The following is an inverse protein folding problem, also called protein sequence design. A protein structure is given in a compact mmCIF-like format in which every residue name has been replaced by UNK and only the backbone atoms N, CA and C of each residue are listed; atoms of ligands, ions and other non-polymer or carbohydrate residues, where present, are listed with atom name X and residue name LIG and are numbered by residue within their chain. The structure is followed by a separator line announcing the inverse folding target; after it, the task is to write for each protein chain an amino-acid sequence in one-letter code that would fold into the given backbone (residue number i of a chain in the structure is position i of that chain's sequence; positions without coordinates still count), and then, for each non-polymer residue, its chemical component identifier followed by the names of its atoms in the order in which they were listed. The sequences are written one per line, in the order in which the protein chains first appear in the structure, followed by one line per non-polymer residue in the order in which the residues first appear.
data_IF_912002447676
#
_entry.id   IF_912002447676
#
_cell.length_a   1.000
_cell.length_b   1.000
_cell.length_c   1.000
_cell.angle_alpha   90.00
_cell.angle_beta   90.00
_cell.angle_gamma   90.00
#
_symmetry.space_group_name_H-M   'P 1'
#
loop_
_entity.id
_entity.type
_entity.pdbx_description
1 polymer ?
#
# COMPACT_ATOMS: atom_id res chain seq x y z
N UNK A 1 5.35 19.33 12.71
CA UNK A 1 5.13 18.36 12.79
C UNK A 1 4.98 17.34 11.67
N UNK A 2 4.10 16.17 11.32
CA UNK A 2 4.52 15.21 10.70
C UNK A 2 3.90 15.47 9.78
N UNK A 3 2.23 14.89 10.06
CA UNK A 3 1.18 15.08 9.86
C UNK A 3 0.03 15.54 10.32
N UNK A 4 -1.14 15.89 9.11
CA UNK A 4 -2.19 16.18 9.83
C UNK A 4 -3.35 15.44 8.97
N UNK A 5 -4.23 15.03 9.60
CA UNK A 5 -5.39 14.78 8.80
C UNK A 5 -6.85 15.54 9.37
N UNK A 6 -7.64 15.71 8.48
CA UNK A 6 -9.40 15.72 8.80
C UNK A 6 -9.79 14.63 8.65
N UNK A 7 -10.82 13.98 8.83
CA UNK A 7 -11.59 12.38 9.00
C UNK A 7 -13.08 12.76 9.17
N UNK A 8 -13.50 11.79 8.87
CA UNK A 8 -14.73 11.24 9.37
C UNK A 8 -14.42 9.84 9.44
N UNK A 9 -14.88 9.79 11.33
CA UNK A 9 -14.79 8.26 11.48
C UNK A 9 -16.58 7.32 11.75
N UNK A 10 -16.04 6.11 12.01
CA UNK A 10 -16.69 5.52 12.64
C UNK A 10 -16.86 4.71 13.80
N UNK A 11 -17.97 4.73 14.23
CA UNK A 11 -18.01 4.50 16.15
C UNK A 11 -18.73 3.01 15.95
N UNK A 12 -18.60 2.17 16.99
CA UNK A 12 -18.71 0.84 17.26
C UNK A 12 -19.97 1.26 18.14
N UNK A 13 -20.88 0.02 19.15
CA UNK A 13 -21.39 0.38 19.97
C UNK A 13 -21.06 0.42 21.84
N UNK A 14 -19.97 0.77 21.42
CA UNK A 14 -18.99 1.23 22.78
C UNK A 14 -18.41 2.21 22.55
N UNK A 15 -18.87 3.05 21.61
CA UNK A 15 -18.40 4.58 21.27
C UNK A 15 -16.61 4.45 20.94
N UNK A 16 -16.37 3.58 20.49
CA UNK A 16 -14.93 2.92 19.87
C UNK A 16 -14.74 3.33 18.67
N UNK A 17 -13.90 4.31 17.85
CA UNK A 17 -13.46 3.97 16.74
C UNK A 17 -12.92 3.37 15.84
N UNK A 18 -13.33 2.78 15.08
CA UNK A 18 -13.21 1.46 14.41
C UNK A 18 -12.44 1.54 12.74
N UNK A 19 -13.21 2.74 12.58
CA UNK A 19 -12.19 2.96 10.84
C UNK A 19 -12.32 4.69 10.62
N UNK A 20 -11.62 5.47 10.03
CA UNK A 20 -11.52 6.80 9.73
C UNK A 20 -11.37 6.93 8.24
N UNK A 21 -12.01 7.58 7.69
CA UNK A 21 -11.24 7.68 6.25
C UNK A 21 -10.60 9.61 6.41
N UNK A 22 -9.98 10.01 5.80
CA UNK A 22 -9.05 10.81 5.48
C UNK A 22 -9.07 11.79 4.15
N UNK A 23 -10.00 12.38 3.73
CA UNK A 23 -10.02 12.56 2.10
C UNK A 23 -8.85 13.61 1.69
N UNK A 24 -8.08 14.56 2.80
CA UNK A 24 -7.08 14.99 1.99
C UNK A 24 -5.99 15.12 3.34
N UNK A 25 -4.90 13.82 3.01
CA UNK A 25 -4.38 13.73 4.41
C UNK A 25 -3.06 15.05 4.30
N UNK A 26 -2.27 15.62 5.03
CA UNK A 26 -1.26 16.33 4.77
C UNK A 26 0.37 15.80 5.34
N UNK A 27 0.99 16.24 4.93
CA UNK A 27 2.65 15.61 5.17
C UNK A 27 3.42 17.12 5.02
N UNK A 28 3.83 17.67 6.40
CA UNK A 28 4.28 18.65 6.72
C UNK A 28 3.04 19.65 6.26
N UNK A 29 2.51 19.69 7.78
CA UNK A 29 1.00 20.81 7.15
C UNK A 29 1.72 22.29 7.45
N UNK A 30 1.13 23.45 6.81
CA UNK A 30 1.37 24.61 7.58
C UNK A 30 1.35 24.85 8.91
N UNK A 31 2.09 25.44 9.46
CA UNK A 31 1.89 25.45 11.53
C UNK A 31 0.95 26.59 11.27
N UNK A 32 0.71 27.59 10.56
CA UNK A 32 -0.40 28.55 10.60
C UNK A 32 -1.85 27.67 10.94
N UNK A 33 -2.17 26.46 9.53
CA UNK A 33 -3.49 25.85 9.53
C UNK A 33 -3.61 24.98 10.73
N UNK A 34 -2.08 24.36 11.29
CA UNK A 34 -2.17 23.70 12.83
C UNK A 34 -2.78 24.61 13.66
N UNK A 35 -2.11 25.39 13.79
CA UNK A 35 -2.34 26.35 15.04
C UNK A 35 -3.70 26.76 15.09
N UNK A 36 -4.12 26.75 14.06
CA UNK A 36 -5.48 27.81 13.91
C UNK A 36 -6.90 26.38 14.24
N UNK A 37 -6.69 25.84 13.92
CA UNK A 37 -7.45 24.45 14.46
C UNK A 37 -7.43 24.46 15.76
N UNK A 38 -6.29 24.13 16.48
CA UNK A 38 -5.66 23.92 17.69
C UNK A 38 -6.44 24.71 18.49
N UNK A 39 -6.32 26.00 18.24
CA UNK A 39 -6.82 27.26 18.76
C UNK A 39 -8.52 27.54 19.37
N UNK A 40 -9.07 26.76 17.95
CA UNK A 40 -10.36 26.72 17.90
C UNK A 40 -11.07 25.53 18.44
N UNK A 41 -10.59 24.65 18.31
CA UNK A 41 -10.67 23.36 19.02
C UNK A 41 -10.53 23.09 20.35
N UNK A 42 -9.44 24.46 20.98
CA UNK A 42 -9.04 24.36 22.67
C UNK A 42 -7.90 23.02 22.52
N UNK A 43 -7.50 21.87 22.04
CA UNK A 43 -6.23 21.28 22.07
C UNK A 43 -5.21 21.16 21.76
N UNK A 44 -4.36 20.54 22.47
CA UNK A 44 -3.25 20.54 22.32
C UNK A 44 -2.40 19.13 21.38
N UNK A 45 -1.78 19.41 19.76
CA UNK A 45 -1.56 18.49 18.92
C UNK A 45 -1.30 17.27 19.34
N UNK A 46 -0.08 17.41 20.88
CA UNK A 46 1.02 16.81 21.18
C UNK A 46 -0.21 15.46 21.90
N UNK A 47 -1.72 15.69 22.40
CA UNK A 47 -2.19 15.14 22.78
C UNK A 47 -2.58 13.78 21.33
N UNK A 48 -2.16 13.73 20.22
CA UNK A 48 -2.58 12.68 18.82
C UNK A 48 -3.87 13.39 18.51
N UNK A 49 -5.23 13.09 18.65
CA UNK A 49 -5.97 13.09 18.08
C UNK A 49 -7.30 13.60 18.65
N UNK A 50 -7.94 14.68 18.15
CA UNK A 50 -9.54 15.30 18.43
C UNK A 50 -11.02 14.86 17.63
N UNK A 51 -11.58 14.60 18.46
CA UNK A 51 -13.51 14.38 18.36
C UNK A 51 -13.98 16.01 17.96
N UNK A 52 -14.40 16.14 17.56
CA UNK A 52 -15.08 17.13 17.54
C UNK A 52 -16.12 17.39 17.00
N UNK A 53 -17.33 18.61 17.16
CA UNK A 53 -18.75 18.62 16.51
C UNK A 53 -18.94 18.79 15.51
N UNK A 54 -19.91 18.84 14.60
CA UNK A 54 -20.30 18.90 13.26
C UNK A 54 -20.72 20.98 13.12
N UNK A 55 -21.09 21.26 15.02
CA UNK A 55 -21.11 22.69 15.02
C UNK A 55 -19.77 23.35 14.83
N UNK A 56 -18.64 22.85 15.04
CA UNK A 56 -17.28 23.50 14.93
C UNK A 56 -16.71 23.64 13.79
N UNK A 57 -17.61 22.92 12.56
CA UNK A 57 -16.64 22.91 11.35
C UNK A 57 -17.10 24.29 10.56
N UNK A 58 -18.25 24.89 10.97
CA UNK A 58 -18.46 26.28 9.90
C UNK A 58 -17.29 27.21 10.44
N UNK A 59 -16.76 27.71 12.30
CA UNK A 59 -15.81 28.12 12.39
C UNK A 59 -14.85 27.64 11.93
N UNK A 60 -14.00 26.89 12.02
CA UNK A 60 -13.16 26.42 11.07
C UNK A 60 -12.84 26.07 9.68
N UNK A 61 -14.04 26.33 8.96
CA UNK A 61 -13.72 26.60 7.81
C UNK A 61 -13.63 27.97 7.17
N UNK A 62 -14.53 28.95 7.91
CA UNK A 62 -14.56 29.97 7.98
C UNK A 62 -12.59 30.63 7.88
N UNK A 63 -12.00 30.16 9.27
CA UNK A 63 -10.86 30.51 9.42
C UNK A 63 -9.78 29.75 8.39
N UNK A 64 -9.90 28.90 8.25
CA UNK A 64 -8.78 28.06 6.99
C UNK A 64 -9.26 28.81 6.06
N UNK A 65 -10.81 29.66 5.36
CA UNK A 65 -10.75 30.31 4.49
C UNK A 65 -9.84 31.46 4.47
N UNK A 66 -9.41 32.26 5.73
CA UNK A 66 -9.42 33.43 5.81
C UNK A 66 -7.57 33.63 6.12
N UNK A 67 -7.01 32.23 6.22
CA UNK A 67 -5.63 31.60 6.08
C UNK A 67 -4.91 31.29 4.50
N UNK A 68 -5.82 30.89 3.55
CA UNK A 68 -5.58 30.47 2.19
C UNK A 68 -5.96 28.76 2.31
N UNK A 69 -6.08 28.19 3.37
CA UNK A 69 -6.04 26.52 3.60
C UNK A 69 -7.46 26.30 2.87
N UNK A 70 -7.87 26.75 1.38
CA UNK A 70 -9.27 26.66 0.78
C UNK A 70 -9.54 25.45 0.61
N UNK A 71 -8.69 24.58 0.15
CA UNK A 71 -9.07 23.19 -0.09
C UNK A 71 -9.25 22.23 1.67
N UNK A 72 -8.71 22.37 2.57
CA UNK A 72 -9.57 21.90 3.94
C UNK A 72 -10.16 22.60 4.38
N UNK A 73 -10.99 23.86 4.17
CA UNK A 73 -11.78 24.64 4.69
C UNK A 73 -13.12 24.36 3.67
N UNK A 74 -13.23 23.69 2.14
CA UNK A 74 -14.32 22.93 1.62
C UNK A 74 -14.59 21.90 2.45
N UNK A 75 -13.38 21.01 2.39
CA UNK A 75 -13.58 19.57 3.16
C UNK A 75 -14.59 19.60 4.51
N UNK A 76 -13.97 20.90 5.32
CA UNK A 76 -14.58 20.29 6.78
C UNK A 76 -15.94 21.12 6.80
N UNK A 77 -16.35 22.37 5.66
CA UNK A 77 -17.92 22.76 5.47
C UNK A 77 -18.96 21.35 5.07
N UNK A 78 -18.20 20.12 4.50
CA UNK A 78 -18.66 19.06 3.75
C UNK A 78 -19.35 18.49 5.55
N UNK A 79 -18.40 17.94 6.01
CA UNK A 79 -18.25 17.64 7.46
C UNK A 79 -19.38 17.93 8.24
N UNK A 80 -19.45 19.48 8.49
CA UNK A 80 -20.80 20.01 9.16
C UNK A 80 -21.82 19.28 8.87
N UNK A 81 -22.31 18.33 8.24
CA UNK A 81 -23.60 17.96 7.60
C UNK A 81 -22.98 16.34 8.46
N UNK A 82 -22.20 16.00 8.52
CA UNK A 82 -21.73 14.47 8.94
C UNK A 82 -22.77 14.23 10.31
N UNK A 83 -23.33 13.18 10.34
CA UNK A 83 -23.82 12.36 11.00
C UNK A 83 -22.77 11.51 12.31
N UNK A 84 -21.85 11.26 11.64
CA UNK A 84 -20.63 10.38 12.28
C UNK A 84 -19.36 11.29 12.38
N UNK A 85 -18.66 10.77 13.75
CA UNK A 85 -17.43 11.86 14.55
C UNK A 85 -16.78 12.11 13.31
N UNK A 86 -16.23 13.71 13.74
CA UNK A 86 -15.46 14.18 12.91
C UNK A 86 -13.83 14.21 13.51
N UNK A 87 -12.90 14.06 13.21
CA UNK A 87 -11.94 13.62 13.68
C UNK A 87 -10.71 14.93 12.96
N UNK A 88 -9.80 15.53 14.04
CA UNK A 88 -8.37 16.26 13.47
C UNK A 88 -7.57 15.28 14.17
N UNK A 89 -6.80 14.78 13.18
CA UNK A 89 -5.37 14.12 13.46
C UNK A 89 -4.45 14.47 13.75
N UNK A 90 -3.17 14.79 14.78
CA UNK A 90 -1.90 15.36 14.19
C UNK A 90 -1.01 14.49 14.79
N UNK A 91 -0.19 14.47 13.49
CA UNK A 91 1.25 13.24 14.01
C UNK A 91 2.34 14.19 14.20
N UNK A 92 3.01 14.44 15.74
CA UNK A 92 3.96 15.28 15.82
C UNK A 92 5.43 14.81 15.19
N UNK A 93 5.96 13.08 15.23
CA UNK A 93 7.04 12.78 15.01
C UNK A 93 6.43 11.09 14.16
N UNK A 94 7.18 10.80 13.65
CA UNK A 94 7.42 9.59 12.83
C UNK A 94 7.59 8.27 13.78
N UNK A 95 6.80 8.28 14.99
CA UNK A 95 6.88 6.94 16.15
C UNK A 95 5.94 6.37 15.32
N UNK A 96 6.17 4.96 16.08
CA UNK A 96 4.89 3.98 15.74
C UNK A 96 3.78 4.53 16.46
N UNK A 97 2.50 3.87 15.18
CA UNK A 97 1.64 4.80 15.86
C UNK A 97 0.39 4.44 17.14
N UNK A 98 0.27 5.10 17.84
CA UNK A 98 -0.30 4.96 19.48
C UNK A 98 -1.49 4.56 19.29
N UNK A 99 -2.34 4.93 18.01
CA UNK A 99 -3.87 4.95 18.26
C UNK A 99 -4.35 4.53 16.76
N UNK A 100 -5.91 4.19 16.74
CA UNK A 100 -6.39 3.99 15.54
C UNK A 100 -5.77 5.40 14.53
N UNK A 101 -6.55 6.27 15.26
CA UNK A 101 -6.51 7.48 14.00
C UNK A 101 -5.20 7.78 13.31
N UNK A 102 -4.23 7.60 13.97
CA UNK A 102 -2.69 7.84 13.17
C UNK A 102 -2.42 6.84 12.30
N UNK A 103 -3.15 5.37 12.41
CA UNK A 103 -3.10 4.25 11.97
C UNK A 103 -3.46 4.57 10.34
N UNK A 104 -4.76 5.05 10.42
CA UNK A 104 -5.72 5.17 9.29
C UNK A 104 -4.90 6.16 8.75
N UNK A 105 -4.18 7.73 9.34
CA UNK A 105 -3.89 8.55 8.76
C UNK A 105 -2.64 8.15 8.02
N UNK A 106 -1.58 7.23 8.27
CA UNK A 106 -0.23 7.24 7.89
C UNK A 106 -0.60 5.89 6.86
N UNK A 107 -1.73 5.13 6.81
CA UNK A 107 -2.11 4.31 5.44
C UNK A 107 -2.45 4.94 4.60
N UNK A 108 -3.09 6.22 4.90
CA UNK A 108 -3.45 7.08 3.93
C UNK A 108 -2.77 8.03 3.36
N UNK A 109 -1.58 8.37 3.77
CA UNK A 109 -0.57 8.87 3.02
C UNK A 109 -0.14 8.21 2.57
N UNK A 110 0.37 6.64 2.59
CA UNK A 110 1.07 6.03 1.35
C UNK A 110 -0.02 5.83 0.46
N UNK A 111 -1.44 5.70 0.31
CA UNK A 111 -2.26 5.45 -0.82
C UNK A 111 -2.35 6.41 -1.33
N UNK A 112 -2.40 7.89 -0.96
CA UNK A 112 -2.61 9.05 -1.47
C UNK A 112 -1.13 9.52 -2.51
N UNK A 113 -0.13 8.49 -2.46
CA UNK A 113 1.39 8.76 -2.97
C UNK A 113 2.08 9.80 -1.77
N UNK A 114 1.28 10.41 -0.90
CA UNK A 114 2.26 11.37 -0.71
C UNK A 114 3.39 10.97 0.23
N UNK A 115 3.45 10.20 0.81
CA UNK A 115 4.76 9.06 1.02
C UNK A 115 5.09 7.78 0.20
N UNK A 116 6.47 7.03 0.28
CA UNK A 116 6.73 5.63 -0.46
C UNK A 116 6.44 4.81 0.88
N UNK A 117 6.36 3.45 0.26
CA UNK A 117 6.70 2.10 0.97
C UNK A 117 8.11 2.46 1.61
N UNK A 118 7.85 2.21 3.01
CA UNK A 118 9.18 1.56 3.95
C UNK A 118 9.40 3.18 4.18
N UNK A 119 8.89 4.35 4.14
CA UNK A 119 9.36 5.64 4.30
C UNK A 119 8.77 6.47 5.76
N UNK A 120 7.61 5.54 6.48
CA UNK A 120 6.83 5.95 8.00
C UNK A 120 6.67 4.64 8.48
N UNK A 121 6.75 4.92 9.87
CA UNK A 121 6.96 3.69 10.69
C UNK A 121 5.61 3.21 11.28
N UNK A 122 5.02 1.70 10.97
CA UNK A 122 4.54 1.46 11.17
C UNK A 122 4.05 0.10 12.43
N UNK A 123 5.55 -0.06 12.65
CA UNK A 123 5.60 -0.79 13.98
C UNK A 123 4.63 -0.66 14.63
N UNK A 124 4.12 -2.26 15.30
CA UNK A 124 3.18 -2.50 15.86
C UNK A 124 1.45 -1.88 15.35
N UNK A 125 1.30 -1.36 14.59
CA UNK A 125 0.25 -1.15 13.91
C UNK A 125 -0.73 -2.04 14.26
N UNK A 126 -0.54 -3.07 13.85
CA UNK A 126 -2.16 -4.42 14.03
C UNK A 126 -2.42 -4.28 15.49
N UNK A 127 -1.70 -4.23 16.81
CA UNK A 127 -2.36 -3.76 17.76
C UNK A 127 -3.66 -2.99 18.21
N UNK A 128 -3.58 -1.97 17.49
CA UNK A 128 -4.20 -0.37 17.12
C UNK A 128 -5.51 -0.76 16.27
N UNK A 129 -5.72 -1.98 15.40
CA UNK A 129 -6.23 -2.29 14.58
C UNK A 129 -7.61 -3.17 14.86
N UNK A 130 -8.95 -2.91 15.04
CA UNK A 130 -10.22 -4.20 15.01
C UNK A 130 -9.67 -4.63 13.85
N UNK A 131 -10.12 -6.21 14.12
CA UNK A 131 -10.72 -7.59 12.70
C UNK A 131 -12.41 -6.64 12.88
N UNK A 132 -12.71 -6.42 11.12
CA UNK A 132 -13.61 -5.18 11.27
C UNK A 132 -14.37 -6.01 10.06
N UNK A 133 -15.95 -6.11 10.13
CA UNK A 133 -16.90 -6.63 9.24
C UNK A 133 -16.81 -5.33 8.02
N UNK A 134 -16.04 -5.39 6.78
CA UNK A 134 -16.45 -4.44 6.05
C UNK A 134 -17.91 -4.69 5.15
N UNK A 135 -18.45 -3.93 4.74
CA UNK A 135 -20.17 -4.58 4.45
C UNK A 135 -20.15 -3.55 3.31
N UNK A 136 -21.97 -3.64 3.02
CA UNK A 136 -22.07 -2.38 1.88
C UNK A 136 -22.53 -1.41 2.46
N UNK A 137 -23.30 -1.46 4.08
CA UNK A 137 -22.90 -0.55 5.01
C UNK A 137 -22.00 0.38 5.90
N UNK A 138 -20.93 0.37 5.70
CA UNK A 138 -19.41 0.44 5.53
C UNK A 138 -18.99 -0.34 6.90
N UNK A 139 -18.62 -0.45 8.01
CA UNK A 139 -17.47 -0.70 9.03
C UNK A 139 -18.61 -1.49 10.12
N UNK A 140 -18.37 -2.69 10.05
CA UNK A 140 -19.62 -2.72 12.01
C UNK A 140 -18.12 -3.73 12.54
N UNK A 141 -18.42 -4.05 13.59
CA UNK A 141 -17.49 -4.23 14.64
C UNK A 141 -17.75 -6.13 14.54
N UNK A 142 -16.84 -6.74 14.73
CA UNK A 142 -16.96 -8.47 14.07
C UNK A 142 -18.13 -8.97 15.15
N UNK A 143 -17.93 -8.26 16.29
CA UNK A 143 -19.11 -8.46 17.65
C UNK A 143 -20.18 -8.36 17.11
N UNK A 144 -20.30 -7.09 16.51
CA UNK A 144 -21.69 -6.49 16.10
C UNK A 144 -22.55 -7.18 15.28
N UNK A 145 -21.89 -7.87 14.52
CA UNK A 145 -22.24 -7.88 12.94
C UNK A 145 -23.73 -9.26 12.85
N UNK A 146 -23.78 -9.82 14.14
CA UNK A 146 -25.24 -10.96 13.92
C UNK A 146 -26.30 -10.07 14.12
N UNK A 147 -26.17 -8.64 14.88
CA UNK A 147 -27.37 -8.04 14.96
C UNK A 147 -27.97 -7.45 14.13
N UNK A 148 -26.96 -7.20 13.00
CA UNK A 148 -26.99 -6.08 11.99
C UNK A 148 -27.56 -6.65 11.03
N UNK A 149 -26.78 -8.21 10.68
CA UNK A 149 -27.44 -9.29 9.96
C UNK A 149 -29.10 -9.59 10.03
N UNK A 150 -29.75 -9.78 11.13
CA UNK A 150 -30.65 -10.15 11.81
C UNK A 150 -31.92 -8.74 11.55
N UNK A 151 -31.16 -7.09 11.09
CA UNK A 151 -32.04 -6.23 11.59
C UNK A 151 -32.57 -6.55 10.02
N UNK A 152 -31.24 -6.33 9.15
CA UNK A 152 -31.52 -6.38 7.44
C UNK A 152 -32.74 -7.27 6.89
N UNK A 153 -32.71 -8.54 7.63
CA UNK A 153 -33.47 -9.64 7.37
C UNK A 153 -34.94 -9.46 8.19
N UNK A 154 -35.27 -8.44 8.85
CA UNK A 154 -36.76 -8.14 9.22
C UNK A 154 -37.24 -7.39 8.35
N UNK A 155 -36.01 -6.53 7.89
CA UNK A 155 -36.61 -5.52 6.95
C UNK A 155 -36.80 -5.84 5.72
N UNK A 156 -36.36 -7.35 5.43
CA UNK A 156 -36.52 -8.18 3.84
C UNK A 156 -34.94 -7.95 2.98
N UNK A 157 -33.74 -7.58 3.12
CA UNK A 157 -33.01 -6.84 2.50
C UNK A 157 -31.91 -8.01 3.10
N UNK A 158 -30.44 -7.60 2.07
CA UNK A 158 -29.40 -8.88 2.65
C UNK A 158 -28.30 -7.98 3.19
N UNK A 159 -27.46 -7.93 4.04
CA UNK A 159 -26.42 -7.37 4.48
C UNK A 159 -25.19 -8.26 3.72
N UNK A 160 -24.85 -7.58 3.25
CA UNK A 160 -23.23 -8.21 2.42
C UNK A 160 -22.00 -7.76 3.41
N UNK A 161 -21.61 -8.69 3.64
CA UNK A 161 -20.24 -8.82 4.46
C UNK A 161 -19.20 -8.95 3.24
N UNK A 162 -18.51 -8.18 2.44
CA UNK A 162 -17.34 -8.45 1.72
C UNK A 162 -16.16 -9.12 2.04
N UNK A 163 -15.59 -8.30 3.33
CA UNK A 163 -14.52 -8.47 4.21
C UNK A 163 -14.74 -8.51 5.45
N UNK A 164 -13.72 -9.89 5.72
CA UNK A 164 -13.52 -9.81 7.26
C UNK A 164 -12.00 -9.49 7.90
N UNK A 165 -11.50 -8.41 7.99
CA UNK A 165 -10.02 -7.92 8.18
C UNK A 165 -9.82 -6.65 9.00
N UNK A 166 -8.85 -6.48 9.08
CA UNK A 166 -8.11 -5.34 9.78
C UNK A 166 -7.58 -4.41 8.53
N UNK A 167 -7.58 -4.69 7.75
CA UNK A 167 -7.72 -3.84 6.72
C UNK A 167 -8.77 -3.45 5.84
N UNK A 168 -8.93 -2.56 5.44
CA UNK A 168 -10.43 -2.10 4.20
C UNK A 168 -9.17 -2.66 3.12
N UNK A 169 -10.31 -2.51 2.04
CA UNK A 169 -9.68 -2.08 0.59
C UNK A 169 -9.34 -0.65 -0.09
N UNK A 170 -8.59 -0.54 -0.60
CA UNK A 170 -7.85 1.05 -0.64
C UNK A 170 -8.55 1.49 -1.41
N UNK A 171 -9.56 1.25 -2.53
CA UNK A 171 -10.50 1.95 -3.32
C UNK A 171 -11.47 2.50 -2.61
N UNK A 172 -11.71 2.15 -0.94
CA UNK A 172 -13.09 2.71 -0.57
C UNK A 172 -12.60 4.13 0.17
N UNK A 173 -11.26 3.92 0.18
CA UNK A 173 -11.09 5.59 0.82
C UNK A 173 -10.17 6.22 -0.66
N UNK A 174 -9.47 5.93 -1.34
CA UNK A 174 -8.67 6.44 -2.25
C UNK A 174 -8.33 5.82 -3.18
N UNK A 175 -8.71 6.45 -4.83
CA UNK A 175 -8.37 6.31 -6.04
C UNK A 175 -7.37 7.14 -6.57
N UNK A 176 -6.43 6.79 -6.47
CA UNK A 176 -5.06 7.50 -7.07
C UNK A 176 -4.78 7.78 -8.65
N UNK A 177 -5.03 9.58 -9.09
CA UNK A 177 -4.96 9.46 -10.81
C UNK A 177 -4.04 8.32 -11.38
N UNK A 178 -4.86 8.27 -12.60
CA UNK A 178 -3.90 7.50 -13.24
C UNK A 178 -3.67 5.58 -13.41
N UNK A 179 -4.58 4.92 -12.70
CA UNK A 179 -4.37 3.65 -12.39
C UNK A 179 -5.66 2.67 -12.92
N UNK A 180 -5.67 1.52 -13.02
CA UNK A 180 -6.30 0.79 -13.17
C UNK A 180 -6.04 -0.53 -12.11
N UNK A 181 -7.44 -0.87 -11.19
CA UNK A 181 -7.67 -2.39 -10.39
C UNK A 181 -8.57 -2.60 -10.84
N UNK A 182 -8.43 -4.27 -11.70
CA UNK A 182 -9.60 -5.35 -11.67
C UNK A 182 -10.26 -5.56 -11.00
N UNK A 183 -9.94 -6.07 -10.05
CA UNK A 183 -10.41 -6.47 -8.83
C UNK A 183 -9.81 -5.75 -7.17
N UNK A 184 -10.48 -4.52 -7.03
CA UNK A 184 -10.78 -3.89 -5.89
C UNK A 184 -9.76 -4.37 -4.12
N UNK A 185 -10.83 -5.65 -4.06
CA UNK A 185 -10.60 -6.23 -2.93
C UNK A 185 -9.18 -6.67 -2.62
N UNK A 186 -8.50 -6.81 -3.70
CA UNK A 186 -7.17 -7.33 -3.74
C UNK A 186 -5.92 -6.27 -3.46
N UNK A 187 -6.53 -4.96 -3.52
CA UNK A 187 -5.58 -3.60 -3.12
C UNK A 187 -5.77 -3.40 -1.38
N UNK A 188 -5.18 -3.29 -0.50
CA UNK A 188 -4.82 -3.07 0.62
C UNK A 188 -4.90 -1.48 0.93
N UNK A 189 -5.43 -1.00 1.55
CA UNK A 189 -5.22 0.78 2.38
C UNK A 189 -3.97 0.51 3.02
N UNK A 190 -3.01 1.60 2.40
CA UNK A 190 -1.59 1.41 2.46
C UNK A 190 -0.75 0.66 1.29
N UNK A 191 -1.39 0.63 0.72
CA UNK A 191 -0.82 0.16 -0.77
C UNK A 191 -0.32 1.62 -1.65
N UNK A 192 0.49 1.41 -1.88
CA UNK A 192 1.12 2.90 -2.90
C UNK A 192 1.01 1.90 -4.24
N UNK A 193 0.18 2.40 -5.26
CA UNK A 193 0.56 2.46 -6.68
C UNK A 193 0.26 3.58 -7.82
N UNK A 194 1.58 3.37 -8.29
CA UNK A 194 2.51 4.17 -8.79
C UNK A 194 1.13 4.61 -10.52
N UNK A 195 1.81 6.08 -10.84
CA UNK A 195 0.82 6.46 -11.98
C UNK A 195 1.59 5.67 -13.49
N UNK A 196 0.16 5.07 -14.10
CA UNK A 196 0.38 4.22 -14.76
C UNK A 196 0.96 2.36 -14.49
N UNK A 197 0.09 2.28 -13.76
CA UNK A 197 0.15 0.91 -13.22
C UNK A 197 -1.04 0.04 -13.38
N UNK A 198 -0.88 -0.91 -13.41
CA UNK A 198 -2.88 -1.20 -13.84
C UNK A 198 -2.11 -3.03 -12.83
N UNK A 199 -3.14 -2.92 -12.27
CA UNK A 199 -3.33 -4.44 -11.07
C UNK A 199 -4.42 -5.05 -11.75
N UNK A 200 -4.01 -6.44 -12.35
CA UNK A 200 -5.00 -7.36 -13.34
C UNK A 200 -5.71 -8.30 -12.06
N UNK A 201 -6.81 -8.61 -12.28
CA UNK A 201 -7.69 -9.65 -11.19
C UNK A 201 -7.26 -10.29 -10.68
N UNK A 202 -5.69 -11.39 -11.15
CA UNK A 202 -5.06 -12.35 -9.89
C UNK A 202 -3.95 -11.09 -9.63
N UNK A 203 -3.47 -9.82 -9.76
CA UNK A 203 -2.80 -8.77 -9.22
C UNK A 203 -3.54 -8.56 -7.36
N UNK A 204 -2.10 -8.51 -6.88
CA UNK A 204 -2.59 -8.30 -5.42
C UNK A 204 -1.32 -7.59 -4.90
N UNK A 205 -1.99 -6.40 -3.88
CA UNK A 205 -0.80 -5.28 -3.21
C UNK A 205 -1.24 -5.33 -1.64
N UNK A 206 0.25 -5.58 -1.02
CA UNK A 206 0.02 -5.22 0.24
C UNK A 206 -0.39 -3.97 0.72
N UNK A 207 -0.64 -3.73 2.27
CA UNK A 207 0.02 -2.31 2.99
C UNK A 207 1.42 -2.22 2.47
N UNK A 208 1.79 -0.80 2.73
CA UNK A 208 3.45 -0.63 2.98
C UNK A 208 4.01 -1.41 2.00
N UNK A 209 3.48 -1.62 0.61
CA UNK A 209 4.28 -2.29 -1.02
C UNK A 209 3.39 -1.47 -1.96
N UNK A 210 3.73 -1.80 -3.20
CA UNK A 210 3.52 -0.52 -4.12
C UNK A 210 4.33 -1.17 -5.29
N UNK A 211 4.02 0.13 -6.48
CA UNK A 211 4.68 0.21 -7.50
C UNK A 211 5.12 2.13 -7.84
N UNK A 212 6.26 1.57 -8.27
CA UNK A 212 6.66 3.16 -8.62
C UNK A 212 5.72 3.57 -10.05
N UNK A 213 5.78 2.86 -10.88
CA UNK A 213 4.72 3.15 -11.96
C UNK A 213 5.52 3.64 -13.13
N UNK A 214 4.82 3.01 -14.58
CA UNK A 214 4.27 2.20 -15.15
C UNK A 214 4.07 0.93 -14.23
N UNK A 215 3.54 0.21 -14.30
CA UNK A 215 3.90 -1.40 -13.88
C UNK A 215 2.56 -2.04 -14.42
N UNK A 216 2.86 -3.18 -14.92
CA UNK A 216 1.85 -4.49 -14.82
C UNK A 216 2.12 -5.49 -13.87
N UNK A 217 0.54 -5.79 -13.04
CA UNK A 217 0.92 -6.31 -11.99
C UNK A 217 -0.68 -7.54 -11.84
N UNK A 218 -0.12 -8.97 -12.05
CA UNK A 218 -1.03 -9.89 -12.34
C UNK A 218 -0.51 -11.05 -11.40
N UNK A 219 0.16 -10.75 -10.19
CA UNK A 219 0.80 -11.42 -9.08
C UNK A 219 0.96 -10.64 -7.91
N UNK A 220 1.29 -11.37 -6.70
CA UNK A 220 1.49 -10.97 -5.64
C UNK A 220 2.24 -9.89 -5.19
N UNK A 221 2.24 -8.72 -4.66
CA UNK A 221 3.38 -7.87 -4.10
C UNK A 221 2.81 -7.84 -2.46
N UNK A 222 4.08 -8.57 -1.90
CA UNK A 222 4.00 -8.52 -0.32
C UNK A 222 4.28 -7.18 0.51
N UNK A 223 3.81 -7.01 2.00
CA UNK A 223 3.96 -6.06 2.40
C UNK A 223 5.10 -5.82 2.53
N UNK A 224 5.60 -4.43 2.43
CA UNK A 224 7.37 -3.97 2.07
C UNK A 224 8.10 -4.07 1.09
N UNK A 225 7.02 -4.68 0.09
CA UNK A 225 8.01 -4.66 -1.11
C UNK A 225 7.55 -3.59 -2.22
N UNK A 226 8.65 -3.32 -2.83
CA UNK A 226 8.21 -2.08 -3.99
C UNK A 226 8.86 -2.55 -5.20
N UNK A 227 8.08 -2.36 -6.56
CA UNK A 227 8.22 -2.83 -8.08
C UNK A 227 8.73 -1.02 -8.67
N UNK A 228 9.89 -1.68 -8.87
CA UNK A 228 10.18 -0.71 -9.98
C UNK A 228 9.53 -0.10 -11.10
N UNK A 229 9.75 1.01 -11.91
CA UNK A 229 9.24 1.04 -13.29
C UNK A 229 9.27 0.03 -14.28
N UNK A 230 8.10 -0.23 -15.20
CA UNK A 230 8.40 -0.82 -16.32
C UNK A 230 8.19 -2.70 -15.91
N UNK A 231 8.01 -2.82 -14.90
CA UNK A 231 8.44 -4.40 -14.45
C UNK A 231 7.03 -4.38 -14.21
N UNK A 232 7.36 -5.93 -15.03
CA UNK A 232 5.71 -7.15 -14.79
C UNK A 232 5.92 -8.18 -13.95
N UNK A 233 4.77 -7.64 -13.18
CA UNK A 233 4.88 -9.29 -12.24
C UNK A 233 3.62 -10.18 -12.65
N UNK A 234 3.98 -11.18 -13.73
CA UNK A 234 3.17 -11.97 -14.31
C UNK A 234 1.60 -12.81 -13.37
N UNK A 235 1.00 -13.12 -13.84
CA UNK A 235 -0.41 -14.63 -13.39
C UNK A 235 0.06 -15.03 -12.43
N UNK A 236 -0.36 -14.61 -11.06
CA UNK A 236 -0.11 -15.77 -9.87
C UNK A 236 1.42 -16.05 -9.20
N UNK A 237 2.10 -14.87 -9.88
CA UNK A 237 3.74 -14.93 -9.23
C UNK A 237 3.73 -14.56 -8.02
N UNK A 238 5.03 -14.68 -7.67
CA UNK A 238 4.71 -14.15 -5.87
C UNK A 238 6.50 -13.13 -5.64
N UNK A 239 6.05 -12.22 -4.78
CA UNK A 239 6.89 -11.56 -4.08
C UNK A 239 7.05 -12.10 -2.63
N UNK A 240 8.54 -12.18 -1.98
CA UNK A 240 8.63 -12.65 -0.53
C UNK A 240 8.18 -11.57 0.12
N UNK A 241 7.12 -11.47 1.10
CA UNK A 241 7.20 -10.96 2.39
C UNK A 241 8.17 -11.00 3.58
N UNK A 242 7.90 -9.94 4.55
CA UNK A 242 8.77 -9.92 5.03
C UNK A 242 7.74 -11.06 6.46
N UNK A 243 6.93 -10.64 6.59
CA UNK A 243 5.93 -11.31 6.68
C UNK A 243 5.78 -12.83 6.82
N UNK A 244 6.18 -13.04 5.52
CA UNK A 244 5.84 -14.35 5.10
C UNK A 244 7.19 -15.17 4.90
N UNK A 245 7.98 -15.11 5.86
CA UNK A 245 9.15 -15.99 6.64
C UNK A 245 10.45 -15.66 5.30
N UNK A 246 10.79 -14.20 5.08
CA UNK A 246 11.22 -13.70 4.29
C UNK A 246 12.65 -12.71 5.36
N UNK A 247 11.83 -13.03 6.50
CA UNK A 247 13.09 -12.47 7.24
C UNK A 247 13.01 -10.68 8.09
N UNK A 248 13.46 -9.81 8.16
CA UNK A 248 14.21 -8.68 8.02
C UNK A 248 14.37 -7.89 6.59
N UNK A 249 14.55 -8.92 5.66
CA UNK A 249 15.12 -8.32 4.43
C UNK A 249 13.74 -7.55 3.48
N UNK A 250 14.02 -6.49 2.85
CA UNK A 250 12.82 -5.81 2.41
C UNK A 250 13.42 -5.47 0.88
N UNK A 251 12.21 -6.50 0.06
CA UNK A 251 12.68 -7.11 -0.92
C UNK A 251 12.51 -6.03 -1.89
N UNK A 252 13.05 -5.37 -2.75
CA UNK A 252 12.79 -4.25 -3.67
C UNK A 252 13.02 -4.83 -5.40
N UNK A 253 12.18 -4.75 -6.69
CA UNK A 253 12.24 -5.61 -7.48
C UNK A 253 12.56 -4.23 -8.26
N UNK A 254 13.97 -4.19 -9.16
CA UNK A 254 14.46 -3.12 -10.29
C UNK A 254 13.49 -3.14 -11.22
N UNK A 255 13.67 -2.03 -12.07
CA UNK A 255 13.13 -1.36 -13.27
C UNK A 255 13.28 -2.73 -14.45
N UNK A 256 12.71 -2.66 -15.20
CA UNK A 256 12.31 -3.40 -16.49
C UNK A 256 12.36 -5.11 -16.48
N UNK A 257 12.04 -5.28 -14.92
CA UNK A 257 12.01 -6.70 -14.74
C UNK A 257 10.87 -7.14 -15.43
N UNK A 258 10.78 -8.62 -15.33
CA UNK A 258 9.82 -9.72 -16.20
C UNK A 258 10.10 -10.56 -14.80
N UNK A 259 8.85 -11.18 -14.15
CA UNK A 259 8.76 -11.87 -12.81
C UNK A 259 7.29 -12.75 -13.94
N UNK A 260 8.05 -14.14 -14.85
CA UNK A 260 7.02 -15.10 -15.37
C UNK A 260 5.64 -15.18 -14.58
N UNK A 261 4.70 -15.97 -15.35
CA UNK A 261 3.66 -16.73 -14.59
C UNK A 261 4.16 -17.48 -13.41
N UNK A 262 3.18 -17.56 -12.71
CA UNK A 262 3.48 -18.53 -11.28
C UNK A 262 4.88 -18.62 -10.80
N UNK A 263 5.44 -17.46 -11.44
CA UNK A 263 7.03 -17.96 -10.43
C UNK A 263 6.88 -17.17 -9.41
N UNK A 264 8.11 -17.31 -8.40
CA UNK A 264 8.43 -16.45 -7.20
C UNK A 264 9.57 -16.17 -7.12
N UNK A 265 9.47 -15.18 -6.71
CA UNK A 265 10.96 -14.31 -6.41
C UNK A 265 11.06 -13.68 -4.30
N UNK A 266 12.45 -15.13 -3.93
CA UNK A 266 12.64 -14.59 -2.90
C UNK A 266 13.79 -13.29 -2.17
N UNK A 267 14.33 -12.68 -3.22
CA UNK A 267 15.49 -11.90 -3.04
C UNK A 267 15.02 -10.18 -3.91
N UNK A 268 15.64 -9.56 -3.50
CA UNK A 268 15.69 -7.92 -4.62
C UNK A 268 16.39 -8.56 -5.66
N UNK A 269 15.54 -8.29 -6.71
CA UNK A 269 16.31 -8.07 -8.33
C UNK A 269 16.80 -6.31 -8.37
N UNK A 270 17.97 -6.83 -9.06
CA UNK A 270 18.25 -5.06 -9.72
C UNK A 270 17.72 -4.90 -10.91
N UNK A 271 17.89 -4.18 -12.07
CA UNK A 271 17.52 -3.60 -13.07
C UNK A 271 17.18 -4.71 -14.01
N UNK A 272 16.54 -4.97 -15.09
CA UNK A 272 16.52 -5.90 -15.96
C UNK A 272 16.70 -7.06 -16.24
N UNK A 273 15.74 -7.70 -14.91
CA UNK A 273 16.45 -9.36 -14.30
C UNK A 273 15.10 -9.64 -14.95
N UNK A 274 15.10 -11.11 -15.31
CA UNK A 274 13.93 -12.13 -15.82
C UNK A 274 13.92 -13.07 -14.87
N UNK A 275 12.57 -13.59 -14.00
CA UNK A 275 12.88 -15.06 -14.04
C UNK A 275 11.52 -15.71 -14.64
N UNK A 276 11.83 -16.74 -15.48
CA UNK A 276 11.22 -17.85 -15.67
C UNK A 276 10.05 -18.16 -15.42
N UNK A 277 8.78 -18.26 -15.86
CA UNK A 277 7.70 -18.86 -15.90
C UNK A 277 7.89 -20.29 -14.83
N UNK A 278 7.07 -20.13 -13.90
CA UNK A 278 6.78 -21.43 -12.50
C UNK A 278 8.16 -21.41 -11.92
N UNK A 279 9.26 -20.43 -12.12
CA UNK A 279 10.77 -20.35 -11.48
C UNK A 279 10.45 -19.98 -10.39
N UNK A 280 10.99 -20.37 -9.07
CA UNK A 280 10.50 -20.15 -7.85
C UNK A 280 12.00 -20.36 -7.00
N UNK A 281 12.42 -18.40 -6.88
CA UNK A 281 14.11 -18.55 -6.29
C UNK A 281 13.82 -18.30 -4.51
N UNK A 282 14.46 -19.00 -3.96
CA UNK A 282 14.61 -19.14 -2.80
C UNK A 282 16.04 -18.26 -2.35
N UNK A 283 16.06 -17.60 -1.08
CA UNK A 283 17.17 -16.99 -1.03
C UNK A 283 18.69 -18.36 -0.65
N UNK A 284 18.58 -19.78 -0.71
CA UNK A 284 19.23 -20.50 -0.05
C UNK A 284 19.06 -21.30 -1.57
N UNK A 285 18.29 -21.02 -2.71
CA UNK A 285 18.52 -21.58 -3.60
C UNK A 285 19.78 -21.53 -4.54
N UNK A 286 20.40 -23.00 -4.47
CA UNK A 286 21.80 -23.23 -5.50
C UNK A 286 21.10 -22.55 -7.18
N UNK A 287 21.53 -22.06 -7.31
CA UNK A 287 22.23 -21.31 -8.82
C UNK A 287 23.53 -21.67 -9.59
N UNK A 288 23.65 -22.08 -11.17
CA UNK A 288 24.37 -22.28 -11.69
C UNK A 288 25.07 -21.12 -12.40
N UNK A 289 25.58 -20.77 -12.58
CA UNK A 289 25.96 -19.23 -12.88
C UNK A 289 26.75 -19.61 -14.49
N UNK A 290 25.95 -18.88 -15.62
CA UNK A 290 26.18 -19.19 -16.79
C UNK A 290 27.17 -18.01 -17.26
N UNK A 291 28.33 -18.13 -18.66
CA UNK A 291 28.77 -17.07 -18.78
C UNK A 291 28.28 -17.02 -20.30
N UNK A 292 28.24 -15.74 -21.10
CA UNK A 292 27.90 -15.56 -22.31
C UNK A 292 27.96 -16.84 -23.36
N UNK A 293 28.39 -17.36 -23.03
CA UNK A 293 28.50 -18.93 -24.32
C UNK A 293 27.77 -20.12 -23.45
N UNK A 294 26.95 -19.92 -22.70
CA UNK A 294 26.48 -20.91 -21.58
C UNK A 294 27.34 -21.64 -21.13
N UNK A 295 28.51 -21.60 -21.12
CA UNK A 295 29.52 -22.38 -19.97
C UNK A 295 29.46 -21.93 -18.37
N UNK A 296 29.66 -23.26 -17.87
CA UNK A 296 29.35 -23.19 -16.76
C UNK A 296 30.80 -22.35 -15.86
N UNK A 297 30.37 -21.62 -14.73
CA UNK A 297 31.24 -20.69 -14.38
C UNK A 297 31.84 -20.75 -13.04
N UNK A 298 30.72 -21.11 -11.76
CA UNK A 298 30.34 -21.25 -10.47
C UNK A 298 28.90 -21.56 -10.23
N UNK A 299 28.47 -22.50 -8.73
CA UNK A 299 27.30 -22.08 -8.10
C UNK A 299 27.22 -21.24 -6.94
N UNK A 300 27.02 -20.73 -6.77
CA UNK A 300 25.97 -19.42 -5.49
C UNK A 300 24.49 -19.93 -4.94
N UNK A 301 24.59 -19.77 -3.89
CA UNK A 301 22.97 -19.14 -3.20
C UNK A 301 22.59 -18.16 -4.13
N UNK A 302 21.26 -17.84 -4.32
CA UNK A 302 20.74 -16.74 -4.89
C UNK A 302 20.43 -15.23 -4.09
N UNK A 303 20.59 -15.67 -2.93
CA UNK A 303 20.88 -14.19 -1.66
C UNK A 303 22.32 -13.03 -2.62
N UNK A 304 23.06 -13.94 -3.24
CA UNK A 304 24.33 -13.66 -4.01
C UNK A 304 24.04 -12.69 -4.65
N UNK A 305 23.17 -13.06 -5.43
CA UNK A 305 22.95 -12.59 -6.88
C UNK A 305 21.85 -11.00 -6.19
N UNK A 306 21.56 -11.16 -5.35
CA UNK A 306 20.39 -9.84 -4.38
C UNK A 306 21.10 -8.59 -5.22
N UNK A 307 20.09 -7.72 -5.73
CA UNK A 307 20.22 -6.55 -6.15
C UNK A 307 21.08 -6.37 -7.41
N UNK A 308 21.53 -7.38 -8.44
CA UNK A 308 22.48 -7.57 -9.25
C UNK A 308 21.18 -7.44 -10.45
N UNK A 309 21.95 -6.47 -11.33
CA UNK A 309 21.36 -6.10 -13.15
C UNK A 309 21.31 -7.24 -14.12
N UNK A 310 20.37 -7.15 -15.24
CA UNK A 310 20.97 -8.25 -16.27
C UNK A 310 20.86 -9.36 -15.92
N UNK A 311 20.21 -9.86 -15.15
CA UNK A 311 20.36 -11.55 -14.77
C UNK A 311 19.04 -11.75 -15.67
N UNK A 312 19.10 -13.57 -16.00
CA UNK A 312 18.07 -13.94 -16.40
C UNK A 312 18.24 -15.66 -15.93
N UNK A 313 16.95 -15.66 -14.85
CA UNK A 313 16.84 -16.95 -14.45
C UNK A 313 16.02 -18.37 -14.54
N UNK A 314 16.40 -19.17 -15.19
CA UNK A 314 15.92 -20.04 -15.69
C UNK A 314 16.07 -21.51 -14.71
N UNK A 315 15.10 -22.53 -15.57
CA UNK A 315 15.30 -23.99 -14.97
C UNK A 315 15.87 -25.28 -16.06
N UNK A 316 17.20 -25.81 -16.34
CA UNK A 316 17.21 -26.24 -17.39
C UNK A 316 16.22 -27.33 -17.47
N UNK A 317 15.40 -27.67 -18.53
CA UNK A 317 14.41 -28.72 -18.37
C UNK A 317 14.76 -29.94 -18.57
N UNK A 318 16.10 -30.49 -18.69
CA UNK A 318 16.58 -31.88 -19.09
C UNK A 318 17.05 -31.69 -17.87
N UNK A 319 17.87 -30.86 -17.08
CA UNK A 319 18.95 -31.47 -15.88
C UNK A 319 18.18 -30.91 -14.50
N UNK A 320 16.70 -30.05 -14.43
CA UNK A 320 16.07 -30.04 -13.41
C UNK A 320 17.15 -28.58 -12.86
N UNK A 321 17.94 -28.89 -12.79
CA UNK A 321 18.88 -27.14 -11.84
C UNK A 321 18.72 -26.11 -12.54
N UNK A 322 18.83 -25.18 -11.32
CA UNK A 322 18.06 -23.66 -11.89
C UNK A 322 19.61 -22.72 -12.53
N UNK A 323 19.26 -22.33 -13.32
CA UNK A 323 20.61 -21.54 -14.10
C UNK A 323 20.39 -20.17 -14.03
N UNK A 324 21.42 -19.16 -13.75
CA UNK A 324 21.19 -17.87 -13.75
C UNK A 324 22.15 -17.43 -14.89
N UNK A 325 22.03 -15.96 -16.50
CA UNK A 325 23.32 -15.66 -17.56
C UNK A 325 22.50 -14.30 -17.60
N UNK A 326 23.67 -13.47 -17.98
CA UNK A 326 23.22 -12.67 -18.53
C UNK A 326 22.24 -12.07 -19.43
N UNK A 327 21.14 -11.36 -19.22
CA UNK A 327 19.67 -10.86 -20.30
C UNK A 327 19.80 -10.19 -21.37
N UNK A 328 19.97 -11.20 -22.20
CA UNK A 328 20.66 -10.78 -23.69
C UNK A 328 19.81 -9.91 -24.16
N UNK A 329 18.08 -10.16 -23.84
CA UNK A 329 17.07 -9.27 -24.45
C UNK A 329 16.93 -7.77 -24.46
N UNK A 330 17.71 -7.27 -23.22
CA UNK A 330 18.08 -5.74 -22.48
C UNK A 330 19.25 -5.00 -23.41
N UNK A 331 20.67 -6.30 -23.68
CA UNK A 331 21.47 -5.46 -24.25
C UNK A 331 21.07 -5.59 -25.34
N UNK A 332 20.52 -5.90 -26.29
CA UNK A 332 20.26 -5.82 -27.88
C UNK A 332 19.15 -4.63 -27.73
N UNK A 333 18.16 -4.86 -26.72
CA UNK A 333 17.62 -3.45 -27.20
C UNK A 333 18.18 -1.91 -27.29
N UNK A 334 19.00 -1.94 -26.05
CA UNK A 334 20.23 -0.71 -25.84
C UNK A 334 20.74 -0.63 -27.07
N UNK A 335 21.56 -1.54 -27.94
CA UNK A 335 22.51 -1.38 -28.64
C UNK A 335 21.54 -0.80 -30.23
N UNK A 336 20.09 -1.44 -30.04
CA UNK A 336 19.23 -1.23 -30.92
C UNK A 336 18.60 0.40 -30.68
N UNK A 337 18.63 0.83 -30.30
CA UNK A 337 18.30 2.17 -29.45
C UNK A 337 19.54 3.76 -29.75
N UNK A 338 20.58 2.93 -29.13
CA UNK A 338 21.95 3.76 -29.44
C UNK A 338 22.32 3.50 -31.00
N UNK A 339 21.57 2.79 -32.02
CA UNK A 339 21.80 2.75 -33.73
C UNK A 339 21.90 3.96 -34.54
N UNK A 340 21.09 4.97 -33.68
CA UNK A 340 20.84 6.37 -34.41
C UNK A 340 22.36 7.21 -34.08
N UNK A 341 22.85 6.64 -35.23
CA UNK A 341 24.01 8.23 -35.37
C UNK A 341 23.93 8.48 -36.96
#
# INVERSE_FOLDING_TARGET
MLSFGLGIGTKNSSGQLIEIYYPEPILNPNKLLTDTIQKILNFDANKGSIIFSPKDCIKVAKNFYSIGENNQAKIIEYFAKSKRPIIATFIIKDIPPINIAEVYLKLHLISHRIVKPNSINLKNMFSQLKNIAWTNEGAIDVDEINIYQLKARLEGRTLSVNCVDKFPKMTDYVVPKGIRIADTARVRLGAYIGEGTTIMHEGFCNFNAGTEGPAMIEGRISAGVLIGKNTDIGGGASTLGTLSGGGNIIIYIGQNCLIGANAGCGISLGDRCTIESGLYITPSAKIVILDKNNKFVKIVAARELSNKSDLLFIRNSIKGRIECRINKSYIMLNEELHKNK
#
